data_IF_084438993850
#
_entry.id   IF_084438993850
#
_cell.length_a   1.000
_cell.length_b   1.000
_cell.length_c   1.000
_cell.angle_alpha   90.00
_cell.angle_beta   90.00
_cell.angle_gamma   90.00
#
_symmetry.space_group_name_H-M   'P 1'
#
loop_
_entity.id
_entity.type
_entity.pdbx_description
1 polymer ?
#
# COMPACT_ATOMS: atom_id res chain seq x y z
N UNK A 1 0.69 9.40 14.87
CA UNK A 1 1.76 8.73 14.09
C UNK A 1 1.45 7.57 13.73
N UNK A 2 1.74 7.15 12.31
CA UNK A 2 1.73 5.96 11.77
C UNK A 2 3.36 5.28 11.45
N UNK A 3 3.21 4.14 11.81
CA UNK A 3 4.62 3.47 11.47
C UNK A 3 4.53 2.07 10.67
N UNK A 4 5.62 2.21 9.96
CA UNK A 4 5.62 0.99 8.61
C UNK A 4 6.68 0.63 9.04
N UNK A 5 6.69 -0.76 9.13
CA UNK A 5 7.54 -1.84 9.34
C UNK A 5 8.14 -2.60 8.32
N UNK A 6 9.01 -2.15 7.13
CA UNK A 6 9.47 -2.74 6.06
C UNK A 6 10.12 -4.43 6.55
N UNK A 7 9.50 -5.27 6.06
CA UNK A 7 9.93 -6.81 5.94
C UNK A 7 10.71 -7.14 4.77
N UNK A 8 12.33 -7.21 4.96
CA UNK A 8 12.49 -7.53 3.60
C UNK A 8 13.06 -8.27 2.44
N UNK A 9 12.26 -9.54 3.42
CA UNK A 9 12.49 -10.83 2.78
C UNK A 9 11.10 -11.68 2.46
N UNK A 10 10.84 -12.35 1.23
CA UNK A 10 10.00 -13.13 0.19
C UNK A 10 10.63 -14.55 0.39
N UNK A 11 9.74 -15.40 0.52
CA UNK A 11 9.84 -17.02 -0.23
C UNK A 11 10.87 -16.78 -1.16
N UNK A 12 10.12 -16.36 -3.03
CA UNK A 12 10.49 -16.05 -3.88
C UNK A 12 10.42 -14.66 -4.42
N UNK A 13 10.73 -14.41 -5.73
CA UNK A 13 10.30 -12.73 -6.28
C UNK A 13 9.71 -13.21 -7.59
N UNK A 14 8.44 -12.65 -7.08
CA UNK A 14 7.60 -12.40 -7.93
C UNK A 14 7.56 -11.45 -9.23
N UNK A 15 7.41 -11.93 -10.51
CA UNK A 15 8.23 -11.81 -12.44
C UNK A 15 7.53 -10.31 -12.08
N UNK A 16 7.03 -9.97 -11.38
CA UNK A 16 6.15 -8.24 -11.65
C UNK A 16 6.48 -7.21 -10.55
N UNK A 17 7.38 -7.81 -9.45
CA UNK A 17 7.44 -7.32 -8.06
C UNK A 17 8.95 -6.23 -8.28
N UNK A 18 8.61 -5.03 -8.19
CA UNK A 18 9.76 -4.01 -8.01
C UNK A 18 10.14 -3.66 -6.58
N UNK A 19 9.10 -4.24 -5.75
CA UNK A 19 9.21 -4.08 -4.23
C UNK A 19 10.46 -4.65 -3.79
N UNK A 20 11.62 -3.70 -2.74
CA UNK A 20 13.08 -4.68 -2.20
C UNK A 20 12.34 -5.15 -0.97
N UNK A 21 12.83 -6.16 -2.26
CA UNK A 21 12.95 -7.97 -0.99
C UNK A 21 14.09 -8.54 -1.90
N UNK A 22 14.50 -9.72 -0.48
CA UNK A 22 15.60 -10.56 -0.65
C UNK A 22 14.79 -12.03 -0.43
N UNK A 23 15.40 -13.05 -1.28
CA UNK A 23 15.07 -14.60 -0.83
C UNK A 23 15.55 -15.02 0.16
N UNK A 24 14.66 -15.10 0.86
CA UNK A 24 15.26 -15.91 2.51
C UNK A 24 15.17 -17.69 2.24
N UNK A 25 15.25 -17.94 0.90
CA UNK A 25 15.37 -18.97 0.53
C UNK A 25 14.46 -20.18 1.53
N UNK A 26 14.89 -21.46 1.63
CA UNK A 26 14.31 -22.53 2.97
C UNK A 26 14.65 -22.45 4.24
N UNK A 27 14.18 -22.85 5.22
CA UNK A 27 14.62 -22.60 6.58
C UNK A 27 15.73 -23.40 6.70
N UNK A 28 16.79 -22.08 6.93
CA UNK A 28 18.05 -23.00 7.39
C UNK A 28 18.66 -22.17 8.41
N UNK A 29 19.52 -22.63 9.40
CA UNK A 29 20.01 -21.76 10.18
C UNK A 29 20.99 -20.49 9.59
N UNK A 30 21.02 -20.56 8.63
CA UNK A 30 21.65 -19.35 7.72
C UNK A 30 20.59 -18.37 7.48
N UNK A 31 19.29 -18.55 7.14
CA UNK A 31 18.14 -18.10 7.09
C UNK A 31 17.20 -17.46 8.46
N UNK A 32 17.29 -18.36 9.07
CA UNK A 32 17.30 -17.78 10.75
C UNK A 32 18.04 -16.72 11.22
N UNK A 33 19.48 -17.33 11.44
CA UNK A 33 20.21 -15.37 11.34
C UNK A 33 20.20 -14.71 10.99
N UNK A 34 20.21 -14.64 9.54
CA UNK A 34 19.34 -13.51 9.26
C UNK A 34 18.65 -12.50 9.21
N UNK A 35 17.59 -13.29 9.72
CA UNK A 35 16.18 -12.53 10.48
C UNK A 35 16.37 -12.14 12.17
N UNK A 36 17.44 -13.10 12.17
CA UNK A 36 17.76 -12.63 14.02
C UNK A 36 18.26 -11.55 13.97
N UNK A 37 19.04 -11.35 13.32
CA UNK A 37 20.28 -9.81 12.90
C UNK A 37 19.26 -8.97 12.17
N UNK A 38 17.95 -8.91 11.40
CA UNK A 38 17.72 -7.63 11.02
C UNK A 38 16.41 -7.67 11.99
N UNK A 39 16.05 -8.21 12.85
CA UNK A 39 15.12 -8.26 14.20
C UNK A 39 15.76 -7.36 14.95
N UNK A 40 17.10 -7.11 15.37
CA UNK A 40 18.15 -7.02 16.57
C UNK A 40 17.79 -6.07 16.42
N UNK A 41 18.63 -5.50 14.59
CA UNK A 41 18.80 -4.00 14.25
C UNK A 41 17.99 -2.68 14.20
N UNK A 42 16.63 -3.70 13.52
CA UNK A 42 15.09 -3.30 13.77
C UNK A 42 14.81 -2.54 15.37
N UNK A 43 15.09 -3.26 16.12
CA UNK A 43 14.58 -3.04 17.53
C UNK A 43 15.62 -2.07 17.99
N UNK A 44 16.90 -1.65 17.44
CA UNK A 44 17.86 -0.73 18.18
C UNK A 44 17.27 0.45 17.11
N UNK A 45 17.03 0.84 15.95
CA UNK A 45 16.84 1.24 14.97
C UNK A 45 15.17 2.33 15.56
N UNK A 46 14.39 1.46 16.59
CA UNK A 46 13.20 1.66 16.80
C UNK A 46 13.38 2.41 18.67
N UNK A 47 14.85 2.18 18.85
CA UNK A 47 14.82 2.84 20.19
C UNK A 47 15.81 3.84 20.04
N UNK A 48 16.52 3.97 18.88
CA UNK A 48 16.86 5.67 18.42
C UNK A 48 15.79 6.50 18.14
N UNK A 49 14.84 6.10 17.45
CA UNK A 49 13.59 6.91 16.93
C UNK A 49 13.11 7.22 18.22
N UNK A 50 12.75 6.09 19.24
CA UNK A 50 12.44 7.01 20.68
C UNK A 50 13.15 7.64 21.14
N UNK A 51 14.27 7.57 21.27
CA UNK A 51 15.18 8.61 22.22
C UNK A 51 15.19 9.67 21.47
N UNK A 52 14.78 9.75 19.87
CA UNK A 52 14.46 11.40 19.27
C UNK A 52 13.39 12.40 19.56
N UNK A 53 12.52 11.27 19.58
CA UNK A 53 10.64 11.69 18.88
C UNK A 53 10.11 12.04 20.79
N UNK A 54 10.85 11.37 21.64
CA UNK A 54 10.20 10.69 22.71
C UNK A 54 8.47 10.46 22.55
N UNK A 55 7.80 10.17 23.52
CA UNK A 55 6.55 9.59 23.84
C UNK A 55 4.87 10.12 22.64
N UNK A 56 4.74 9.32 21.82
CA UNK A 56 3.78 10.47 21.16
C UNK A 56 2.75 8.69 20.91
N UNK A 57 1.50 8.71 20.16
CA UNK A 57 0.38 8.05 20.13
C UNK A 57 0.81 7.55 18.45
N UNK A 58 0.49 6.42 18.94
CA UNK A 58 0.88 5.50 17.55
C UNK A 58 -0.73 4.88 17.22
N UNK A 59 -0.80 5.55 15.89
CA UNK A 59 -2.56 5.34 15.78
C UNK A 59 -2.86 3.67 14.75
N UNK A 60 -1.51 3.27 14.34
CA UNK A 60 -1.46 2.05 13.12
C UNK A 60 0.11 2.03 13.13
N UNK A 61 -0.05 0.83 13.01
CA UNK A 61 1.26 0.08 12.53
C UNK A 61 1.31 -0.94 11.12
N UNK A 62 1.83 -0.92 10.31
CA UNK A 62 1.66 -1.61 9.34
C UNK A 62 3.51 -2.54 9.01
N UNK A 63 2.91 -3.61 9.08
CA UNK A 63 4.10 -5.10 8.63
C UNK A 63 4.20 -5.20 6.97
N UNK A 64 4.90 -4.65 6.51
CA UNK A 64 4.77 -4.92 4.62
C UNK A 64 5.91 -4.63 3.99
N UNK A 65 6.33 -4.41 2.92
CA UNK A 65 7.09 -4.59 1.37
C UNK A 65 7.51 -6.12 1.42
N UNK A 66 8.10 -6.74 1.66
CA UNK A 66 8.54 -8.24 1.28
C UNK A 66 7.21 -9.32 1.25
N UNK A 67 7.43 -10.21 2.37
CA UNK A 67 6.43 -10.97 3.05
C UNK A 67 6.53 -10.81 4.51
N UNK A 68 5.84 -10.46 5.48
CA UNK A 68 5.67 -10.36 6.79
C UNK A 68 5.77 -11.71 7.71
N UNK A 69 4.47 -11.86 6.63
CA UNK A 69 3.83 -13.51 7.45
C UNK A 69 4.52 -14.62 7.10
N UNK A 70 5.95 -14.33 7.05
CA UNK A 70 6.90 -15.62 6.43
C UNK A 70 7.90 -15.32 7.72
N UNK A 71 8.12 -14.30 8.57
CA UNK A 71 9.05 -14.01 9.87
C UNK A 71 7.87 -15.03 10.66
N UNK A 72 8.67 -15.34 11.79
CA UNK A 72 7.95 -15.84 13.00
C UNK A 72 6.74 -15.12 13.98
N UNK A 73 5.92 -15.62 14.36
CA UNK A 73 4.87 -14.22 15.28
C UNK A 73 5.78 -13.79 16.55
N UNK A 74 6.56 -14.19 16.74
CA UNK A 74 6.85 -13.65 17.57
C UNK A 74 8.19 -12.53 17.25
N UNK A 75 8.49 -12.46 16.43
CA UNK A 75 9.29 -11.27 15.59
C UNK A 75 8.07 -9.60 15.99
N UNK A 76 6.90 -10.11 15.16
CA UNK A 76 6.00 -9.20 15.16
C UNK A 76 5.13 -9.01 16.63
N UNK A 77 5.29 -9.41 17.47
CA UNK A 77 5.16 -9.29 18.94
C UNK A 77 6.17 -8.57 19.74
N UNK A 78 7.32 -8.72 19.63
CA UNK A 78 8.61 -8.03 20.06
C UNK A 78 8.38 -6.73 19.50
N UNK A 79 7.92 -6.47 18.13
CA UNK A 79 8.05 -5.24 17.60
C UNK A 79 7.03 -4.06 18.18
N UNK A 80 6.04 -5.24 18.47
CA UNK A 80 4.79 -4.58 18.92
C UNK A 80 4.88 -4.20 20.53
N UNK A 81 5.31 -4.74 21.33
CA UNK A 81 5.62 -4.66 22.34
C UNK A 81 6.86 -3.39 22.61
N UNK A 82 8.12 -3.52 21.92
CA UNK A 82 8.56 -2.52 21.79
C UNK A 82 8.19 -0.75 21.36
N UNK A 83 7.31 -0.82 20.05
CA UNK A 83 6.72 -0.10 20.08
C UNK A 83 5.47 1.02 21.23
N UNK A 84 4.98 -0.33 21.95
CA UNK A 84 4.23 0.50 22.62
C UNK A 84 4.80 0.43 24.40
N UNK A 85 6.19 -0.01 24.34
CA UNK A 85 7.17 0.43 25.23
C UNK A 85 7.16 2.33 25.54
N UNK A 86 7.80 2.36 23.93
CA UNK A 86 8.72 3.47 23.68
C UNK A 86 7.14 4.63 23.56
N UNK A 87 6.67 4.45 22.31
CA UNK A 87 5.62 5.54 21.69
C UNK A 87 4.27 5.23 22.57
N UNK A 88 3.77 4.58 22.32
CA UNK A 88 2.23 4.25 23.26
C UNK A 88 1.40 3.61 21.84
N UNK A 89 0.73 2.90 21.85
CA UNK A 89 -0.14 2.57 20.86
C UNK A 89 -1.32 2.96 21.37
N UNK A 90 -1.97 3.46 20.35
CA UNK A 90 -3.62 3.73 20.44
C UNK A 90 -4.75 3.16 21.12
N UNK A 91 -5.60 3.58 21.94
CA UNK A 91 -6.65 2.65 22.08
C UNK A 91 -7.56 2.09 20.40
N UNK A 92 -7.14 0.98 20.27
CA UNK A 92 -8.16 0.61 18.73
C UNK A 92 -7.27 0.59 17.88
N UNK A 93 -5.27 0.75 17.86
CA UNK A 93 -4.89 1.29 16.97
C UNK A 93 -5.26 0.22 15.41
N UNK A 94 -4.97 0.28 14.45
CA UNK A 94 -4.99 -0.65 13.48
C UNK A 94 -3.17 -1.24 13.28
N UNK A 95 -3.07 -2.67 13.56
CA UNK A 95 -2.42 -3.34 13.26
C UNK A 95 -2.53 -4.30 12.32
N UNK A 96 -1.59 -3.50 10.92
CA UNK A 96 -2.00 -4.33 9.80
C UNK A 96 -0.66 -5.28 9.37
N UNK A 97 -0.68 -6.74 8.78
CA UNK A 97 0.43 -7.22 8.18
C UNK A 97 -0.07 -7.74 6.98
N UNK A 98 0.81 -7.31 5.88
CA UNK A 98 0.72 -8.59 4.78
C UNK A 98 1.00 -9.52 5.01
N UNK A 99 0.18 -10.42 4.11
CA UNK A 99 0.66 -12.15 4.17
C UNK A 99 0.09 -11.96 2.86
N UNK A 100 0.75 -13.88 2.40
CA UNK A 100 0.62 -14.73 0.76
C UNK A 100 -0.06 -15.77 1.49
N UNK A 101 -1.11 -16.03 0.68
CA UNK A 101 -1.90 -17.82 1.12
C UNK A 101 -0.84 -18.74 1.64
N UNK A 102 0.31 -18.96 0.79
CA UNK A 102 0.54 -20.04 1.45
C UNK A 102 1.64 -19.95 3.06
N UNK A 103 2.08 -19.17 2.97
CA UNK A 103 2.66 -18.42 4.60
C UNK A 103 1.40 -18.56 6.05
N UNK A 104 0.02 -18.45 5.08
CA UNK A 104 -1.54 -19.03 6.17
C UNK A 104 -1.40 -20.26 6.58
N UNK A 105 -1.01 -21.40 5.46
CA UNK A 105 -1.28 -22.43 5.39
C UNK A 105 -1.16 -23.15 7.10
N UNK A 106 -0.34 -22.70 7.93
CA UNK A 106 -0.23 -23.21 9.45
C UNK A 106 -0.96 -22.52 9.71
N UNK A 107 -1.80 -23.03 10.83
CA UNK A 107 -3.13 -22.56 11.27
C UNK A 107 -2.51 -21.93 12.71
N UNK A 108 -1.69 -22.97 13.54
CA UNK A 108 -0.65 -22.20 14.35
C UNK A 108 -0.36 -20.59 14.56
N UNK A 109 0.35 -20.45 13.70
CA UNK A 109 1.11 -18.97 13.05
C UNK A 109 0.12 -18.41 12.75
N UNK A 110 -1.38 -18.49 12.09
CA UNK A 110 -2.48 -17.49 12.19
C UNK A 110 -2.95 -17.07 13.38
N UNK A 111 -3.20 -18.15 14.19
CA UNK A 111 -3.60 -18.22 15.55
C UNK A 111 -2.40 -17.09 16.16
N UNK A 112 -1.21 -17.08 16.38
CA UNK A 112 0.11 -16.86 17.20
C UNK A 112 -0.07 -15.17 16.36
N UNK A 113 -0.10 -14.77 15.05
CA UNK A 113 -0.38 -13.55 14.44
C UNK A 113 -1.42 -12.91 15.26
N UNK A 114 -2.39 -13.40 15.22
CA UNK A 114 -3.45 -12.47 15.62
C UNK A 114 -3.60 -12.29 17.80
N UNK A 115 -2.83 -13.34 18.00
CA UNK A 115 -2.58 -12.95 19.59
C UNK A 115 -1.58 -12.64 19.85
N UNK A 116 -0.39 -11.88 18.87
CA UNK A 116 0.44 -10.87 19.00
C UNK A 116 -0.56 -9.08 18.77
N UNK A 117 -1.19 -9.72 18.60
CA UNK A 117 -2.03 -7.77 18.76
C UNK A 117 -1.81 -7.22 16.78
N UNK A 118 -2.16 -8.40 15.55
CA UNK A 118 -2.41 -8.13 14.50
C UNK A 118 -3.86 -8.24 14.43
N UNK A 119 -4.50 -7.05 13.93
CA UNK A 119 -5.84 -6.86 14.15
C UNK A 119 -6.51 -6.69 12.44
N UNK A 120 -5.32 -6.83 11.43
CA UNK A 120 -5.83 -6.23 9.58
C UNK A 120 -5.09 -7.22 9.18
N UNK A 121 -5.62 -8.25 8.11
CA UNK A 121 -4.46 -8.71 7.12
C UNK A 121 -4.79 -8.50 5.49
N UNK A 122 -4.05 -8.04 5.00
CA UNK A 122 -3.90 -7.54 3.82
C UNK A 122 -3.08 -9.12 3.11
N UNK A 123 -3.62 -9.92 2.09
CA UNK A 123 -3.73 -11.17 1.62
C UNK A 123 -3.05 -11.16 0.19
N UNK A 124 -2.11 -11.29 -0.13
CA UNK A 124 -1.50 -10.82 -1.39
C UNK A 124 -2.32 -12.08 -2.56
N UNK A 125 -3.23 -12.03 -2.74
CA UNK A 125 -4.45 -13.11 -4.10
C UNK A 125 -3.56 -12.95 -5.33
N UNK A 126 -3.92 -11.60 -5.58
CA UNK A 126 -3.53 -11.19 -7.19
C UNK A 126 -4.55 -11.40 -8.06
N UNK A 127 -4.66 -12.82 -8.16
CA UNK A 127 -6.01 -13.50 -9.02
C UNK A 127 -6.51 -14.99 -8.44
N UNK A 128 -7.74 -15.52 -9.00
CA UNK A 128 -8.02 -16.72 -8.64
C UNK A 128 -7.99 -17.63 -9.56
N UNK A 129 -7.63 -16.98 -10.60
CA UNK A 129 -7.29 -18.21 -11.92
C UNK A 129 -5.87 -18.55 -11.80
N UNK A 130 -5.65 -19.97 -11.69
CA UNK A 130 -3.85 -20.70 -11.68
C UNK A 130 -3.08 -20.48 -12.72
N UNK A 131 -3.98 -19.96 -14.17
CA UNK A 131 -2.98 -19.76 -15.08
C UNK A 131 -2.39 -18.12 -15.00
N UNK A 132 -2.87 -17.22 -14.30
CA UNK A 132 -2.83 -15.69 -13.78
C UNK A 132 -1.91 -16.10 -12.75
N UNK A 133 -2.16 -16.87 -11.68
CA UNK A 133 -0.87 -16.74 -10.97
C UNK A 133 0.58 -17.59 -11.03
N UNK A 134 0.32 -18.50 -12.28
CA UNK A 134 1.70 -19.22 -12.61
C UNK A 134 2.13 -17.67 -13.29
N UNK A 135 1.43 -16.99 -14.21
CA UNK A 135 2.26 -16.18 -14.80
C UNK A 135 2.72 -15.23 -14.27
N UNK A 136 2.54 -14.78 -13.39
CA UNK A 136 2.61 -13.83 -12.11
C UNK A 136 4.03 -14.51 -11.05
N UNK A 137 4.51 -15.74 -11.76
CA UNK A 137 4.96 -16.42 -10.75
C UNK A 137 5.17 -16.45 -9.57
N UNK A 138 3.54 -16.81 -8.91
CA UNK A 138 3.11 -16.90 -7.47
C UNK A 138 3.28 -18.61 -7.01
N UNK A 139 3.79 -18.47 -6.42
CA UNK A 139 3.87 -19.83 -5.45
C UNK A 139 2.79 -20.85 -5.27
N UNK A 140 1.42 -19.68 -4.65
CA UNK A 140 0.41 -20.42 -4.17
C UNK A 140 -0.57 -20.20 -5.42
N UNK A 141 -1.87 -21.33 -4.91
CA UNK A 141 -2.25 -21.65 -6.09
C UNK A 141 -3.89 -21.21 -5.98
N UNK A 142 -5.11 -20.99 -5.99
CA UNK A 142 -6.68 -20.67 -5.53
C UNK A 142 -7.10 -21.50 -4.24
N UNK A 143 -6.72 -22.61 -4.44
CA UNK A 143 -7.48 -23.58 -3.01
C UNK A 143 -6.14 -23.37 -2.40
N UNK A 144 -4.96 -22.66 -2.05
CA UNK A 144 -4.10 -22.44 -0.73
C UNK A 144 -4.90 -21.04 -0.28
N UNK A 145 -5.41 -20.11 -1.11
CA UNK A 145 -5.80 -18.97 -0.75
C UNK A 145 -7.45 -19.09 -0.17
N UNK A 146 -8.27 -20.41 -0.55
CA UNK A 146 -9.45 -20.67 0.34
C UNK A 146 -9.08 -21.15 1.69
N UNK A 147 -8.15 -21.98 1.64
CA UNK A 147 -7.67 -22.73 2.88
C UNK A 147 -6.99 -21.60 3.60
N UNK A 148 -6.34 -20.97 3.12
CA UNK A 148 -5.89 -19.33 4.19
C UNK A 148 -6.58 -18.62 4.56
N UNK A 149 -7.62 -18.39 4.00
CA UNK A 149 -9.22 -17.54 4.22
C UNK A 149 -9.97 -18.56 5.10
N UNK A 150 -10.14 -19.63 4.99
CA UNK A 150 -10.57 -20.53 6.52
C UNK A 150 -9.89 -21.22 7.77
N UNK A 151 -8.02 -20.39 7.19
CA UNK A 151 -7.40 -20.44 9.08
C UNK A 151 -8.00 -19.33 9.67
N UNK A 152 -7.82 -17.91 8.78
CA UNK A 152 -7.97 -16.90 9.27
C UNK A 152 -9.61 -16.49 9.76
N UNK A 153 -10.73 -17.32 9.29
CA UNK A 153 -11.79 -16.36 9.60
C UNK A 153 -12.16 -17.70 10.96
N UNK A 154 -11.46 -19.03 10.95
CA UNK A 154 -11.84 -19.84 12.09
C UNK A 154 -10.73 -19.47 13.29
N UNK A 155 -9.79 -18.52 12.86
CA UNK A 155 -8.86 -17.75 14.44
C UNK A 155 -9.64 -16.54 14.42
N UNK A 156 -10.59 -16.29 14.04
CA UNK A 156 -11.42 -14.76 14.65
C UNK A 156 -10.94 -14.06 13.64
N UNK A 157 -10.09 -13.57 12.76
CA UNK A 157 -10.06 -12.57 11.59
C UNK A 157 -11.55 -11.98 11.34
N UNK A 158 -11.49 -10.50 11.43
CA UNK A 158 -12.55 -9.81 10.99
C UNK A 158 -12.72 -8.87 10.01
N UNK A 159 -11.08 -8.65 9.92
CA UNK A 159 -10.36 -7.45 8.86
C UNK A 159 -9.75 -8.24 7.82
N UNK A 160 -10.12 -8.76 7.31
CA UNK A 160 -9.43 -9.86 6.05
C UNK A 160 -9.41 -8.60 4.43
N UNK A 161 -8.69 -7.93 4.02
CA UNK A 161 -8.15 -7.59 2.61
C UNK A 161 -7.70 -8.62 2.27
N UNK A 162 -8.31 -8.42 0.49
CA UNK A 162 -7.40 -9.44 -0.71
C UNK A 162 -7.09 -8.50 -1.66
N UNK A 163 -5.87 -8.54 -1.79
CA UNK A 163 -5.24 -7.79 -3.31
C UNK A 163 -5.00 -8.74 -4.26
N UNK A 164 -5.94 -7.74 -4.87
CA UNK A 164 -6.38 -8.65 -6.89
C UNK A 164 -5.45 -7.58 -8.09
N UNK A 165 -5.10 -8.14 -8.86
CA UNK A 165 -4.48 -7.48 -10.05
C UNK A 165 -5.42 -8.06 -11.25
N UNK A 166 -5.89 -6.96 -12.14
CA UNK A 166 -6.33 -6.48 -13.23
C UNK A 166 -5.16 -5.96 -14.17
N UNK A 167 -5.99 -5.82 -15.38
CA UNK A 167 -5.33 -5.91 -16.23
C UNK A 167 -3.72 -6.74 -17.09
N UNK A 168 -3.83 -7.75 -16.55
CA UNK A 168 -3.11 -9.14 -16.27
C UNK A 168 -2.58 -9.20 -17.99
N UNK A 169 -1.29 -9.88 -18.53
CA UNK A 169 -1.14 -10.39 -20.08
C UNK A 169 -2.15 -11.37 -20.55
N UNK A 170 -3.06 -11.29 -21.52
CA UNK A 170 -4.15 -12.39 -21.62
C UNK A 170 -5.38 -12.18 -20.86
N UNK A 171 -5.76 -11.33 -20.44
CA UNK A 171 -6.68 -11.34 -19.50
C UNK A 171 -7.83 -10.51 -19.96
N UNK A 172 -9.00 -10.31 -20.48
CA UNK A 172 -10.03 -9.81 -20.59
C UNK A 172 -10.94 -9.58 -19.34
N UNK A 173 -12.29 -8.68 -19.60
CA UNK A 173 -13.13 -8.12 -18.46
C UNK A 173 -14.18 -9.47 -18.19
N UNK A 174 -14.26 -10.25 -18.26
CA UNK A 174 -14.92 -11.40 -18.12
C UNK A 174 -14.27 -12.41 -17.28
N UNK A 175 -12.26 -12.39 -17.16
CA UNK A 175 -11.59 -13.01 -16.57
C UNK A 175 -11.41 -12.16 -15.41
N UNK A 176 -11.44 -11.03 -15.12
CA UNK A 176 -11.39 -9.75 -13.96
C UNK A 176 -12.77 -10.39 -13.24
N UNK A 177 -13.40 -9.95 -13.85
CA UNK A 177 -14.93 -10.10 -13.27
C UNK A 177 -15.10 -11.06 -12.06
N UNK A 178 -14.99 -12.61 -13.06
CA UNK A 178 -14.77 -13.58 -12.28
C UNK A 178 -13.50 -14.07 -11.21
N UNK A 179 -12.63 -13.52 -11.07
CA UNK A 179 -11.83 -13.51 -9.76
C UNK A 179 -12.38 -12.47 -9.24
N UNK A 180 -12.98 -10.98 -9.25
CA UNK A 180 -14.10 -10.65 -8.22
C UNK A 180 -14.75 -11.15 -7.62
N UNK A 181 -16.01 -12.01 -8.38
CA UNK A 181 -16.87 -12.86 -7.61
C UNK A 181 -16.36 -14.18 -6.84
N UNK A 182 -14.93 -14.71 -7.55
CA UNK A 182 -14.74 -15.94 -6.74
C UNK A 182 -13.83 -15.00 -5.56
N UNK A 183 -13.85 -14.15 -5.38
CA UNK A 183 -12.78 -12.89 -4.20
C UNK A 183 -14.12 -12.68 -3.62
N UNK A 184 -15.12 -12.28 -3.64
CA UNK A 184 -16.07 -11.79 -2.88
C UNK A 184 -16.74 -13.13 -2.29
N UNK A 185 -17.61 -14.60 -2.83
CA UNK A 185 -17.88 -15.06 -2.26
C UNK A 185 -16.82 -15.84 -0.79
N UNK A 186 -15.38 -15.10 -0.83
CA UNK A 186 -14.69 -14.92 0.31
C UNK A 186 -15.32 -14.21 1.71
N UNK A 187 -16.16 -13.13 1.38
CA UNK A 187 -16.66 -12.00 2.04
C UNK A 187 -15.40 -11.26 2.56
N UNK A 188 -14.78 -10.98 2.42
CA UNK A 188 -13.91 -10.20 2.42
C UNK A 188 -14.25 -8.53 3.24
N UNK A 189 -13.56 -7.89 4.09
CA UNK A 189 -14.10 -6.48 4.38
C UNK A 189 -13.36 -5.79 3.69
N UNK A 190 -12.03 -6.00 3.00
CA UNK A 190 -11.78 -5.28 2.22
C UNK A 190 -11.14 -5.43 0.62
N UNK A 191 -10.95 -4.68 -0.17
CA UNK A 191 -10.46 -5.53 -1.88
C UNK A 191 -9.46 -4.70 -1.93
N UNK A 192 -7.95 -4.53 -2.24
CA UNK A 192 -7.29 -4.04 -3.13
C UNK A 192 -7.40 -4.59 -4.99
N UNK A 193 -7.29 -3.52 -5.75
CA UNK A 193 -7.52 -3.58 -7.22
C UNK A 193 -6.90 -3.32 -7.69
N UNK A 194 -5.53 -3.46 -7.82
CA UNK A 194 -4.28 -2.90 -8.14
C UNK A 194 -4.16 -3.19 -9.64
N UNK A 195 -4.33 -2.10 -10.99
CA UNK A 195 -4.03 -2.44 -12.20
C UNK A 195 -1.85 -2.73 -12.27
N UNK A 196 -2.39 -3.66 -13.11
CA UNK A 196 -0.72 -4.22 -13.53
C UNK A 196 0.38 -3.12 -13.76
N UNK A 197 1.34 -2.33 -13.44
CA UNK A 197 2.39 -1.64 -14.18
C UNK A 197 3.38 -2.54 -14.52
N UNK A 198 3.43 -2.41 -15.35
CA UNK A 198 5.32 -2.68 -15.86
C UNK A 198 6.60 -2.16 -15.52
N UNK A 199 6.70 -2.71 -13.72
CA UNK A 199 8.03 -1.83 -13.41
C UNK A 199 9.23 -2.42 -14.43
N UNK A 200 10.33 -1.27 -14.56
CA UNK A 200 11.82 -1.76 -15.08
C UNK A 200 12.65 -2.67 -14.42
N UNK A 201 13.52 -3.70 -15.41
CA UNK A 201 14.17 -4.43 -15.02
C UNK A 201 13.41 -5.70 -14.10
N UNK A 202 11.95 -5.73 -14.50
CA UNK A 202 11.49 -7.00 -13.47
C UNK A 202 11.12 -8.66 -15.34
N UNK A 203 11.27 -9.59 -14.63
CA UNK A 203 10.97 -10.37 -15.69
C UNK A 203 9.76 -10.46 -16.57
N UNK A 204 8.91 -9.83 -15.71
CA UNK A 204 7.31 -9.51 -17.03
C UNK A 204 7.40 -8.33 -17.43
N UNK A 205 8.55 -7.31 -17.51
CA UNK A 205 8.64 -6.23 -18.05
C UNK A 205 9.58 -6.77 -19.56
N UNK A 206 10.61 -7.10 -19.31
CA UNK A 206 11.39 -7.99 -20.27
C UNK A 206 10.40 -8.86 -21.07
N UNK A 207 9.87 -9.53 -20.88
CA UNK A 207 9.06 -10.28 -21.55
C UNK A 207 8.08 -9.79 -22.69
N UNK A 208 6.98 -8.54 -22.14
CA UNK A 208 6.35 -7.46 -22.68
C UNK A 208 7.35 -6.93 -23.37
N UNK A 209 8.35 -6.49 -23.65
CA UNK A 209 9.42 -5.43 -24.30
C UNK A 209 9.92 -5.78 -25.15
N UNK A 210 10.06 -7.33 -25.28
CA UNK A 210 10.69 -8.83 -26.03
C UNK A 210 9.74 -8.72 -27.12
N UNK A 211 8.36 -8.19 -27.05
CA UNK A 211 7.55 -8.76 -27.81
C UNK A 211 6.97 -10.39 -27.30
N UNK A 212 6.60 -11.18 -26.68
CA UNK A 212 6.36 -12.69 -25.59
C UNK A 212 5.05 -12.47 -25.04
N UNK A 213 4.65 -11.18 -24.36
CA UNK A 213 3.36 -11.07 -24.00
C UNK A 213 2.50 -9.62 -24.25
N UNK A 214 1.36 -9.63 -24.15
CA UNK A 214 0.82 -8.04 -24.51
C UNK A 214 -0.48 -7.61 -23.65
N UNK A 215 -0.03 -6.58 -23.37
CA UNK A 215 -1.10 -6.18 -22.30
C UNK A 215 -2.80 -6.22 -22.56
N UNK A 216 -3.76 -5.64 -22.32
CA UNK A 216 -4.73 -5.85 -22.98
C UNK A 216 -4.89 -4.14 -22.84
N UNK A 217 -5.80 -4.15 -24.13
CA UNK A 217 -6.01 -2.76 -24.80
C UNK A 217 -6.67 -1.64 -24.16
N UNK A 218 -6.26 -0.44 -24.35
CA UNK A 218 -6.62 0.89 -23.00
C UNK A 218 -7.92 0.86 -22.68
N UNK A 219 -9.10 0.35 -24.13
CA UNK A 219 -10.76 0.33 -23.90
C UNK A 219 -10.71 -0.82 -22.81
N UNK A 220 -10.24 -2.28 -23.22
CA UNK A 220 -10.30 -3.32 -22.37
C UNK A 220 -10.06 -2.98 -20.72
N UNK A 221 -8.91 -2.51 -20.64
CA UNK A 221 -8.51 -1.97 -19.41
C UNK A 221 -9.62 -0.98 -18.28
N UNK A 222 -9.71 0.00 -19.60
CA UNK A 222 -11.41 0.78 -18.96
C UNK A 222 -12.43 0.00 -18.40
N UNK A 223 -12.73 -0.58 -19.34
CA UNK A 223 -13.78 -1.84 -18.62
C UNK A 223 -13.28 -2.33 -17.37
N UNK A 224 -12.39 -3.21 -17.24
CA UNK A 224 -11.98 -3.37 -16.60
C UNK A 224 -12.42 -2.80 -15.07
N UNK A 225 -11.50 -1.51 -14.89
CA UNK A 225 -11.41 -0.62 -14.07
C UNK A 225 -13.05 -0.54 -13.84
N UNK A 226 -14.11 0.31 -14.63
CA UNK A 226 -15.30 0.55 -14.47
C UNK A 226 -16.57 -0.59 -13.81
N UNK A 227 -16.51 -1.93 -14.67
CA UNK A 227 -17.31 -2.99 -14.39
C UNK A 227 -16.94 -3.53 -12.86
N UNK A 228 -14.97 -3.59 -12.48
CA UNK A 228 -14.76 -4.22 -11.04
C UNK A 228 -15.41 -3.05 -10.30
N UNK A 229 -15.28 -1.90 -10.42
CA UNK A 229 -15.84 -0.92 -9.18
C UNK A 229 -17.67 -0.92 -9.08
N UNK A 230 -18.14 -1.23 -10.34
CA UNK A 230 -19.82 -1.74 -10.03
C UNK A 230 -20.11 -2.80 -9.24
N UNK A 231 -19.57 -3.77 -9.55
CA UNK A 231 -19.29 -5.31 -9.35
C UNK A 231 -19.18 -4.95 -7.58
N UNK A 232 -17.79 -4.51 -7.29
CA UNK A 232 -17.64 -4.44 -6.02
C UNK A 232 -18.61 -3.60 -5.13
N UNK A 233 -18.90 -2.38 -5.73
CA UNK A 233 -20.08 -1.43 -5.09
C UNK A 233 -21.38 -2.32 -4.65
N UNK A 234 -21.79 -3.48 -5.37
CA UNK A 234 -22.90 -3.55 -5.36
C UNK A 234 -22.95 -4.83 -4.39
N UNK A 235 -21.77 -5.30 -4.06
CA UNK A 235 -21.19 -6.31 -3.26
C UNK A 235 -21.35 -5.33 -1.87
N UNK A 236 -21.29 -4.45 -1.39
CA UNK A 236 -21.12 -3.07 0.23
C UNK A 236 -19.75 -2.69 -0.01
N UNK A 237 -18.42 -2.88 -0.83
CA UNK A 237 -17.18 -2.62 -1.25
C UNK A 237 -17.20 -0.92 -1.71
N UNK A 238 -17.39 0.14 -0.91
CA UNK A 238 -17.30 0.99 -1.45
C UNK A 238 -16.02 1.31 -2.12
N UNK A 239 -15.60 2.19 -2.90
CA UNK A 239 -13.82 2.40 -3.54
C UNK A 239 -13.88 4.09 -2.33
N UNK A 240 -12.93 3.76 -2.20
CA UNK A 240 -12.57 5.34 -1.68
C UNK A 240 -11.29 5.97 -1.62
N UNK A 241 -10.34 5.41 -1.96
CA UNK A 241 -9.39 5.68 -2.83
C UNK A 241 -8.98 5.09 -4.24
N UNK A 242 -8.22 5.37 -5.43
CA UNK A 242 -7.44 5.17 -6.60
C UNK A 242 -7.56 3.26 -6.90
N UNK A 243 -7.56 2.32 -5.54
CA UNK A 243 -7.09 0.93 -5.78
C UNK A 243 -7.66 0.21 -5.03
N UNK A 244 -8.43 1.19 -3.60
CA UNK A 244 -8.97 0.40 -2.58
C UNK A 244 -9.88 0.53 -2.36
N UNK A 245 -11.20 -0.53 -2.02
CA UNK A 245 -12.58 -0.60 -1.82
C UNK A 245 -12.86 -1.23 -0.43
N UNK A 246 -13.81 -1.11 0.30
CA UNK A 246 -13.67 -1.58 1.87
C UNK A 246 -15.15 -1.40 1.83
N UNK A 247 -15.90 -1.94 2.92
CA UNK A 247 -17.37 -2.19 3.55
C UNK A 247 -17.03 -0.96 4.41
N UNK A 248 -17.88 -0.12 5.09
CA UNK A 248 -18.18 1.24 5.61
C UNK A 248 -17.95 0.78 7.56
N UNK A 249 -16.17 1.41 7.42
CA UNK A 249 -15.61 0.83 9.01
C UNK A 249 -14.41 -0.03 8.71
N UNK A 250 -14.06 -0.43 7.58
CA UNK A 250 -12.80 -0.94 6.97
C UNK A 250 -11.63 -0.47 6.17
N UNK A 251 -11.96 0.96 6.20
CA UNK A 251 -10.78 2.03 5.24
C UNK A 251 -9.65 1.16 6.07
N UNK A 252 -8.50 1.09 5.23
CA UNK A 252 -7.16 0.99 5.75
C UNK A 252 -7.03 2.28 6.78
N UNK A 253 -6.70 2.20 7.70
CA UNK A 253 -6.34 3.34 7.96
C UNK A 253 -4.48 4.19 7.87
N UNK A 254 -4.16 2.91 7.87
CA UNK A 254 -2.84 3.36 7.56
C UNK A 254 -2.38 3.75 5.89
N UNK A 255 -3.14 3.21 4.83
CA UNK A 255 -3.34 3.55 3.44
C UNK A 255 -4.05 4.94 3.65
N UNK A 256 -5.02 5.16 4.24
CA UNK A 256 -5.17 6.66 4.52
C UNK A 256 -4.44 7.94 5.23
N UNK A 257 -3.75 7.26 6.03
CA UNK A 257 -3.05 8.33 6.38
C UNK A 257 -1.60 8.63 5.37
N UNK A 258 -1.49 7.75 4.52
CA UNK A 258 -0.66 8.42 3.48
C UNK A 258 -1.36 9.55 2.35
N UNK A 259 -2.33 8.97 1.85
CA UNK A 259 -3.55 10.22 1.16
C UNK A 259 -3.75 11.47 1.79
N UNK A 260 -3.54 11.43 3.42
CA UNK A 260 -3.94 12.56 3.96
C UNK A 260 -3.02 13.76 4.25
N UNK A 261 -1.94 12.74 3.47
CA UNK A 261 -0.21 13.61 4.20
C UNK A 261 -0.03 13.72 5.66
N UNK A 262 -0.72 12.37 6.63
CA UNK A 262 0.03 12.02 8.07
C UNK A 262 1.05 11.84 8.26
N UNK A 263 2.10 12.75 9.40
CA UNK A 263 3.31 11.84 9.92
C UNK A 263 3.50 10.36 9.70
N UNK A 264 4.16 10.33 9.25
CA UNK A 264 4.62 8.13 9.49
C UNK A 264 6.39 7.96 9.20
N UNK A 265 6.34 7.23 10.56
CA UNK A 265 7.87 6.70 10.48
C UNK A 265 8.24 5.69 9.72
N UNK A 266 8.71 5.09 8.48
CA UNK A 266 9.33 3.82 8.25
C UNK A 266 10.79 3.44 9.01
N UNK A 267 10.41 2.04 9.31
CA UNK A 267 11.28 1.15 9.65
C UNK A 267 12.10 0.30 9.17
N UNK A 268 12.93 -0.11 8.75
CA UNK A 268 13.96 -1.01 8.13
C UNK A 268 14.55 -0.67 6.67
N UNK A 269 15.28 -1.64 5.89
CA UNK A 269 15.97 -1.26 4.86
C UNK A 269 14.50 -1.27 4.17
N UNK A 270 15.35 0.08 2.85
CA UNK A 270 14.15 0.73 1.84
C UNK A 270 13.19 1.46 2.16
N UNK A 271 13.06 1.66 3.61
CA UNK A 271 11.47 2.08 4.56
C UNK A 271 11.56 3.53 3.97
N UNK A 272 10.63 4.62 4.05
CA UNK A 272 10.32 6.22 3.88
C UNK A 272 10.29 6.41 4.67
N UNK A 273 10.36 7.73 5.59
CA UNK A 273 9.87 8.42 6.55
C UNK A 273 9.43 9.60 5.99
N UNK A 274 8.34 10.13 6.10
CA UNK A 274 8.26 11.52 6.39
C UNK A 274 7.32 12.09 7.61
N UNK A 275 8.61 12.97 8.59
CA UNK A 275 7.72 13.28 9.62
C UNK A 275 8.17 14.72 10.13
N UNK A 276 7.19 15.38 10.37
CA UNK A 276 7.47 16.69 11.04
C UNK A 276 8.79 17.84 9.86
N UNK A 277 8.02 17.30 8.83
CA UNK A 277 8.02 18.38 7.55
C UNK A 277 9.60 17.76 6.79
N UNK A 278 10.17 16.78 6.80
CA UNK A 278 11.26 15.99 6.08
C UNK A 278 10.94 14.51 6.12
N UNK A 279 12.07 14.47 5.09
CA UNK A 279 11.46 12.53 4.45
C UNK A 279 13.02 11.99 4.36
N UNK A 280 13.19 11.05 4.44
CA UNK A 280 14.31 10.01 4.21
C UNK A 280 13.97 8.92 3.93
N UNK A 281 14.69 8.41 3.33
CA UNK A 281 14.34 6.83 2.31
C UNK A 281 16.20 5.89 2.89
N UNK A 282 15.33 4.83 4.22
CA UNK A 282 16.67 4.21 4.45
C UNK A 282 17.25 3.29 3.04
N UNK A 283 19.06 3.21 3.39
CA UNK A 283 19.61 2.31 2.21
C UNK A 283 18.74 0.97 1.88
N UNK A 284 18.46 0.19 0.62
CA UNK A 284 17.98 -0.78 0.54
C UNK A 284 19.10 -1.70 1.00
N UNK A 285 20.48 -1.44 1.22
CA UNK A 285 21.61 -2.56 1.41
C UNK A 285 21.48 -2.86 2.88
N UNK A 286 21.00 -3.79 3.18
CA UNK A 286 20.89 -4.61 4.98
C UNK A 286 22.06 -3.99 5.48
N UNK A 287 23.14 -4.52 4.46
CA UNK A 287 24.08 -4.41 5.76
C UNK A 287 24.99 -2.76 6.16
N UNK A 288 24.47 -2.08 4.86
CA UNK A 288 24.71 -0.63 5.42
C UNK A 288 23.68 0.16 6.00
N UNK A 289 22.88 -0.44 6.26
CA UNK A 289 21.32 0.10 6.54
C UNK A 289 21.45 -0.35 8.57
N UNK A 290 22.41 -1.93 8.48
CA UNK A 290 22.29 -2.00 9.94
C UNK A 290 23.52 -1.54 10.29
N UNK A 291 24.79 -0.89 9.96
CA UNK A 291 26.12 -0.09 10.06
C UNK A 291 25.42 1.75 10.31
N UNK A 292 24.45 1.64 9.69
CA UNK A 292 24.00 3.26 9.88
C UNK A 292 23.02 3.45 10.97
N UNK A 293 22.47 2.42 11.79
CA UNK A 293 21.99 2.22 12.76
C UNK A 293 23.10 1.69 13.84
N UNK A 294 23.15 1.12 13.73
CA UNK A 294 25.03 0.70 14.34
C UNK A 294 25.19 2.10 14.99
N UNK A 295 25.80 3.09 14.18
CA UNK A 295 26.34 4.07 14.40
C UNK A 295 25.59 5.20 14.78
N UNK A 296 24.38 5.02 14.89
CA UNK A 296 23.12 5.77 15.47
C UNK A 296 22.62 7.24 13.96
N UNK A 297 22.88 6.66 13.35
CA UNK A 297 22.11 7.54 12.29
C UNK A 297 21.22 7.48 11.24
N UNK A 298 20.02 6.87 11.72
CA UNK A 298 19.06 6.34 11.05
C UNK A 298 18.30 6.97 10.00
N UNK A 299 18.54 8.38 10.21
CA UNK A 299 17.70 9.58 8.96
C UNK A 299 19.53 10.19 8.21
N UNK A 300 20.30 9.93 7.39
CA UNK A 300 21.13 10.86 6.85
C UNK A 300 21.08 11.38 5.95
N UNK A 301 20.37 10.68 5.54
CA UNK A 301 20.03 11.51 3.97
C UNK A 301 18.63 12.08 4.15
N UNK A 302 18.57 12.69 5.12
CA UNK A 302 17.10 13.43 5.27
C UNK A 302 16.73 14.93 4.09
N UNK A 303 15.88 14.61 3.52
CA UNK A 303 15.41 16.62 3.02
C UNK A 303 14.28 16.91 3.82
N UNK A 304 14.20 18.24 3.82
CA UNK A 304 13.10 19.07 3.75
C UNK A 304 11.77 19.24 2.56
N UNK A 305 10.78 18.94 3.43
CA UNK A 305 9.86 19.36 2.45
C UNK A 305 9.32 20.77 2.35
N UNK A 306 9.68 21.21 1.25
CA UNK A 306 8.94 22.88 0.93
C UNK A 306 7.83 23.25 1.00
N UNK A 307 7.23 23.89 1.14
CA UNK A 307 5.72 24.50 1.07
C UNK A 307 5.65 24.33 -0.44
N UNK A 308 6.43 24.17 -1.36
CA UNK A 308 5.75 23.67 -2.78
C UNK A 308 5.50 22.41 -2.77
N UNK A 309 6.29 21.32 -2.55
CA UNK A 309 6.37 20.30 -2.34
C UNK A 309 5.05 19.63 -1.60
N UNK A 310 4.76 20.19 -0.49
CA UNK A 310 3.73 20.16 0.25
C UNK A 310 2.04 20.20 -0.43
N UNK A 311 2.40 21.64 -1.06
CA UNK A 311 1.03 22.01 -1.93
C UNK A 311 0.99 20.19 -2.64
N UNK A 312 1.75 20.34 -4.10
CA UNK A 312 2.03 19.51 -4.98
C UNK A 312 1.49 17.85 -4.44
N UNK A 313 1.91 17.11 -3.60
CA UNK A 313 1.77 16.17 -2.95
C UNK A 313 0.51 16.39 -2.28
N UNK A 314 -0.08 17.33 -1.48
CA UNK A 314 -0.88 17.22 -1.05
C UNK A 314 -2.65 17.33 -2.00
N UNK A 315 -2.53 17.98 -3.11
CA UNK A 315 -3.20 18.17 -4.58
C UNK A 315 -3.33 16.78 -5.11
N UNK A 316 -1.82 15.84 -5.36
CA UNK A 316 -1.87 15.05 -6.21
C UNK A 316 -2.11 13.56 -5.40
N UNK A 317 -2.17 13.46 -3.88
CA UNK A 317 -3.11 12.67 -3.15
C UNK A 317 -4.10 12.29 -2.92
N UNK A 318 -4.40 13.72 -2.76
CA UNK A 318 -6.21 14.47 -2.33
C UNK A 318 -6.85 13.56 -3.76
N UNK A 319 -6.42 13.96 -4.82
CA UNK A 319 -6.82 13.92 -5.94
C UNK A 319 -7.29 11.99 -6.55
N UNK A 320 -6.43 11.77 -5.65
CA UNK A 320 -6.50 10.17 -5.86
C UNK A 320 -7.62 9.29 -4.57
N UNK A 321 -8.30 10.31 -4.06
CA UNK A 321 -9.23 9.92 -3.24
C UNK A 321 -10.65 9.88 -3.69
N UNK A 322 -11.66 9.01 -3.26
CA UNK A 322 -12.79 9.25 -3.70
C UNK A 322 -13.43 10.62 -2.52
N UNK A 323 -12.71 10.83 -1.90
CA UNK A 323 -12.97 12.39 -0.93
C UNK A 323 -12.61 13.78 -1.68
N UNK A 324 -11.85 13.87 -2.55
CA UNK A 324 -10.93 14.66 -3.34
C UNK A 324 -10.07 15.71 -2.27
N UNK A 325 -9.64 16.77 -3.38
CA UNK A 325 -9.45 17.62 -2.50
C UNK A 325 -10.31 19.04 -2.22
N UNK A 326 -9.84 18.90 -0.95
CA UNK A 326 -10.15 20.51 0.05
C UNK A 326 -9.93 22.29 -0.62
N UNK A 327 -10.71 22.78 -0.91
CA UNK A 327 -10.58 24.24 -1.68
C UNK A 327 -9.82 25.20 -0.40
N UNK A 328 -10.21 24.82 0.31
CA UNK A 328 -9.79 25.85 1.71
C UNK A 328 -8.68 25.45 1.98
N UNK A 329 -7.77 24.44 1.78
CA UNK A 329 -6.38 23.36 1.71
C UNK A 329 -5.28 24.18 0.98
N UNK A 330 -6.00 24.55 -0.21
CA UNK A 330 -5.28 25.16 -1.10
C UNK A 330 -5.01 26.82 -1.10
N UNK A 331 -6.10 27.34 -0.35
CA UNK A 331 -5.51 28.76 0.50
C UNK A 331 -4.90 28.24 1.80
N UNK A 332 -4.93 27.60 2.08
CA UNK A 332 -4.02 27.61 3.13
C UNK A 332 -2.31 27.32 2.76
N UNK A 333 -2.76 26.89 1.91
CA UNK A 333 -1.00 26.25 1.40
C UNK A 333 -0.25 27.03 0.70
N UNK A 334 -1.24 27.51 -0.40
CA UNK A 334 -0.66 28.70 -1.13
C UNK A 334 -0.69 29.93 -1.04
N UNK A 335 -1.60 30.68 0.20
CA UNK A 335 -2.50 31.95 -0.08
C UNK A 335 -3.19 32.19 -1.00
N UNK A 336 -3.51 31.59 -1.71
CA UNK A 336 -4.26 31.95 -2.87
C UNK A 336 -5.59 31.16 -2.75
N UNK A 337 -6.70 31.86 -3.51
CA UNK A 337 -7.84 30.84 -4.27
C UNK A 337 -8.03 30.10 -5.11
N UNK A 338 -8.23 29.24 -4.67
CA UNK A 338 -8.49 27.06 -5.93
C UNK A 338 -8.85 27.73 -7.05
N UNK A 339 -10.08 28.58 -7.06
CA UNK A 339 -11.47 29.05 -7.96
C UNK A 339 -10.87 30.33 -8.80
N UNK A 340 -10.42 31.01 -8.29
CA UNK A 340 -9.98 32.08 -8.66
C UNK A 340 -8.31 31.87 -9.93
N UNK A 341 -7.60 30.75 -9.18
CA UNK A 341 -6.36 30.41 -10.13
C UNK A 341 -6.94 29.12 -11.39
N UNK A 342 -8.00 28.38 -10.44
CA UNK A 342 -8.06 26.91 -11.62
C UNK A 342 -9.71 27.02 -11.76
N UNK A 343 -9.93 28.08 -12.00
CA UNK A 343 -12.02 27.43 -11.87
C UNK A 343 -12.47 27.03 -13.09
N UNK A 344 -11.48 27.80 -14.76
CA UNK A 344 -11.84 27.61 -15.53
C UNK A 344 -11.48 26.11 -15.54
N UNK A 345 -10.50 25.51 -15.53
CA UNK A 345 -9.56 24.37 -15.56
C UNK A 345 -11.16 23.21 -15.02
N UNK A 346 -11.38 23.68 -13.72
CA UNK A 346 -12.00 22.64 -13.03
C UNK A 346 -13.57 22.79 -13.89
N UNK A 347 -14.00 23.73 -14.53
CA UNK A 347 -15.19 23.47 -15.06
C UNK A 347 -15.30 22.71 -16.18
N UNK A 348 -14.21 22.59 -16.81
CA UNK A 348 -13.29 21.80 -18.34
C UNK A 348 -13.38 20.06 -17.61
N UNK A 349 -12.60 19.81 -16.52
CA UNK A 349 -12.86 18.66 -15.87
C UNK A 349 -14.04 18.27 -15.86
N UNK A 350 -15.08 19.18 -15.35
CA UNK A 350 -16.75 19.09 -14.46
C UNK A 350 -17.22 18.40 -16.50
N UNK A 351 -17.64 19.17 -17.18
CA UNK A 351 -18.02 19.27 -18.40
C UNK A 351 -17.48 18.18 -19.17
N UNK A 352 -16.27 17.22 -18.96
CA UNK A 352 -15.88 16.18 -19.84
C UNK A 352 -16.41 14.89 -18.59
N UNK A 353 -16.75 14.96 -17.67
CA UNK A 353 -17.21 14.09 -16.97
C UNK A 353 -15.60 13.63 -15.53
N UNK A 354 -15.01 14.19 -15.70
CA UNK A 354 -14.15 13.43 -15.17
C UNK A 354 -13.48 13.54 -13.99
N UNK A 355 -14.34 15.17 -13.08
CA UNK A 355 -14.26 15.57 -11.94
C UNK A 355 -15.66 16.27 -11.51
N UNK A 356 -16.21 16.06 -10.39
CA UNK A 356 -17.02 16.90 -9.69
C UNK A 356 -16.42 17.78 -8.36
N UNK A 357 -17.35 18.93 -8.54
CA UNK A 357 -16.92 20.03 -7.53
C UNK A 357 -18.18 19.89 -6.81
N UNK A 358 -18.07 19.52 -5.63
CA UNK A 358 -19.27 19.31 -4.61
C UNK A 358 -18.90 20.17 -3.51
N UNK A 359 -19.67 21.06 -2.94
CA UNK A 359 -19.03 22.44 -2.02
C UNK A 359 -18.43 23.06 -2.45
N UNK A 360 -17.17 23.07 -0.89
CA UNK A 360 -15.77 23.02 -1.21
C UNK A 360 -14.60 22.08 -1.62
N UNK A 361 -15.03 21.19 -2.00
CA UNK A 361 -14.20 19.98 -2.44
C UNK A 361 -14.04 19.67 -4.29
N UNK A 362 -13.26 19.50 -5.23
CA UNK A 362 -13.01 18.84 -6.47
C UNK A 362 -12.64 17.47 -5.95
N UNK A 363 -13.36 16.74 -6.75
CA UNK A 363 -12.78 15.09 -6.56
C UNK A 363 -13.27 14.68 -7.87
N UNK A 364 -12.07 13.72 -8.03
CA UNK A 364 -12.30 12.79 -9.68
C UNK A 364 -13.46 11.73 -9.08
N UNK A 365 -13.60 11.65 -10.84
CA UNK A 365 -14.97 10.58 -10.90
C UNK A 365 -14.31 9.32 -11.26
N UNK A 366 -14.61 8.00 -11.48
CA UNK A 366 -14.24 6.83 -11.91
C UNK A 366 -13.18 7.16 -12.99
N UNK A 367 -14.10 7.83 -13.90
CA UNK A 367 -13.31 7.93 -15.42
C UNK A 367 -11.96 9.19 -15.12
N UNK A 368 -12.66 10.20 -14.20
CA UNK A 368 -10.92 10.70 -14.04
C UNK A 368 -9.77 10.22 -13.45
N UNK A 369 -10.26 9.07 -12.31
CA UNK A 369 -9.12 8.48 -11.21
C UNK A 369 -8.71 7.57 -12.55
N UNK A 370 -9.17 7.18 -13.38
CA UNK A 370 -8.26 6.46 -14.65
C UNK A 370 -7.13 7.38 -15.27
N UNK A 371 -7.10 8.64 -15.18
CA UNK A 371 -6.42 9.35 -16.59
C UNK A 371 -5.86 10.43 -15.00
N UNK A 372 -5.99 10.21 -13.95
CA UNK A 372 -5.41 11.07 -12.81
C UNK A 372 -4.14 11.51 -12.52
N UNK A 373 -3.45 10.23 -13.44
CA UNK A 373 -1.69 11.08 -13.31
C UNK A 373 -1.77 12.05 -14.60
N UNK A 374 -2.56 12.31 -15.73
CA UNK A 374 -2.64 13.40 -16.64
C UNK A 374 -3.32 14.93 -16.23
N UNK A 375 -4.39 14.62 -14.87
CA UNK A 375 -5.31 15.48 -14.38
C UNK A 375 -4.21 16.11 -13.58
N UNK A 376 -3.36 15.61 -12.65
CA UNK A 376 -2.75 15.87 -11.91
C UNK A 376 -0.92 16.34 -12.31
N UNK A 377 -0.71 16.07 -13.55
CA UNK A 377 0.44 16.66 -14.38
C UNK A 377 -0.05 17.99 -14.81
N UNK A 378 -1.36 18.42 -15.82
CA UNK A 378 -1.56 19.50 -15.98
C UNK A 378 -1.53 20.47 -15.00
N UNK A 379 -2.17 20.21 -13.52
CA UNK A 379 -2.88 21.03 -12.72
C UNK A 379 -1.29 21.37 -11.90
N UNK A 380 -0.17 20.30 -12.18
CA UNK A 380 1.29 20.92 -11.67
C UNK A 380 1.57 22.40 -12.74
N UNK A 381 1.85 21.75 -14.13
CA UNK A 381 2.10 23.03 -14.87
C UNK A 381 1.15 24.06 -14.86
N UNK A 382 0.19 24.45 -14.54
CA UNK A 382 -0.69 25.58 -13.93
C UNK A 382 -0.18 25.77 -12.83
N UNK A 383 0.32 24.93 -11.90
CA UNK A 383 1.05 25.78 -10.74
C UNK A 383 2.36 26.31 -10.87
N UNK A 384 3.23 26.13 -11.83
CA UNK A 384 4.07 26.50 -12.52
C UNK A 384 4.32 27.74 -12.99
N UNK A 385 3.00 28.05 -13.69
CA UNK A 385 2.66 29.19 -14.84
C UNK A 385 2.33 30.19 -13.96
N UNK A 386 1.94 29.94 -12.36
CA UNK A 386 1.66 30.97 -10.90
C UNK A 386 2.72 30.96 -10.24
N UNK A 387 3.67 30.48 -10.32
CA UNK A 387 5.33 30.49 -9.68
C UNK A 387 4.87 30.52 -8.44
N UNK A 388 4.17 29.12 -8.46
CA UNK A 388 4.21 28.29 -6.96
C UNK A 388 4.60 27.24 -6.45
#
# INVERSE_FOLDING_TARGET
>A
MLVYIHVPFCRSRCRYCAFHSLPLGPASPDSSSRVAAYRDSLLRELDLWAARLGRRPVESVFFGGGTPSLLPPDFQAAVLERIDRHFHLAAGAEISMEANPESLLARRAVDAYLAAGINRISMGVQSMDDRFLALLGRPHRRADVLRAVEHLRAAGCRNLGLDLMWGLPGQDTAHWLSTLEDALALEPEHVSAYGLTLEEGTPLERDWSAGRLSLPEDDEQERMYLEGIRLLAAHGLEQYEISNYARPGFFSRHNMGYWTGADYLGLGPAATSTLEGRRWTDTPDQARWQADIDAGRPDHDAEAITPRIRLEERLMLSLRTCAGFGLAEYTTLSGRDFLADHGGWCRELVAAGLARLDGDRLALTPQGLLVSNAVVADLFERLDELGL
#
